data_IF_853985067649
#
_entry.id   IF_853985067649
#
_cell.length_a   1.000
_cell.length_b   1.000
_cell.length_c   1.000
_cell.angle_alpha   90.00
_cell.angle_beta   90.00
_cell.angle_gamma   90.00
#
_symmetry.space_group_name_H-M   'P 1'
#
loop_
_entity.id
_entity.type
_entity.pdbx_description
1 polymer ?
#
# COMPACT_ATOMS: atom_id res chain seq x y z
N UNK A 1 13.08 -32.59 -29.08
CA UNK A 1 11.32 -32.02 -29.25
C UNK A 1 11.97 -30.84 -27.69
N UNK A 2 12.58 -29.51 -28.92
CA UNK A 2 13.38 -28.33 -27.30
C UNK A 2 12.36 -27.69 -27.73
N UNK A 3 11.12 -27.71 -26.51
CA UNK A 3 10.33 -26.61 -26.06
C UNK A 3 11.59 -26.02 -25.23
N UNK A 4 12.49 -25.73 -25.42
CA UNK A 4 13.10 -23.98 -24.82
C UNK A 4 12.04 -22.85 -25.05
N UNK A 5 11.12 -23.28 -23.82
CA UNK A 5 10.79 -22.38 -23.30
C UNK A 5 11.63 -20.86 -23.02
N UNK A 6 11.99 -19.88 -23.72
CA UNK A 6 12.31 -18.83 -23.43
C UNK A 6 11.88 -18.36 -22.79
N UNK A 7 12.10 -18.39 -21.20
CA UNK A 7 11.70 -17.41 -20.40
C UNK A 7 11.98 -16.20 -20.77
N UNK A 8 10.43 -15.55 -21.00
CA UNK A 8 10.16 -14.08 -21.12
C UNK A 8 10.73 -13.13 -20.14
N UNK A 9 11.44 -12.65 -19.82
CA UNK A 9 12.05 -11.98 -18.63
C UNK A 9 11.31 -10.29 -19.48
N UNK A 10 11.41 -9.73 -18.33
CA UNK A 10 10.53 -8.26 -18.45
C UNK A 10 11.88 -6.97 -17.62
N UNK A 11 12.25 -5.96 -18.10
CA UNK A 11 12.46 -4.86 -17.43
C UNK A 11 11.61 -4.08 -16.13
N UNK A 12 12.44 -3.95 -15.77
CA UNK A 12 11.49 -3.21 -14.41
C UNK A 12 10.24 -2.31 -14.97
N UNK A 13 10.60 -1.44 -15.93
CA UNK A 13 9.83 -0.73 -16.68
C UNK A 13 8.60 -1.40 -17.39
N UNK A 14 9.04 -2.44 -17.59
CA UNK A 14 7.29 -3.06 -18.30
C UNK A 14 6.86 -3.57 -17.47
N UNK A 15 7.68 -4.12 -16.55
CA UNK A 15 6.36 -4.80 -15.28
C UNK A 15 6.15 -3.66 -14.72
N UNK A 16 6.27 -2.25 -14.11
CA UNK A 16 5.79 -1.47 -14.04
C UNK A 16 4.54 -1.15 -14.29
N UNK A 17 4.49 -0.84 -16.05
CA UNK A 17 3.13 -0.82 -16.84
C UNK A 17 2.34 -2.27 -16.45
N UNK A 18 2.82 -3.01 -16.81
CA UNK A 18 1.68 -4.23 -16.25
C UNK A 18 1.30 -4.06 -15.22
N UNK A 19 1.82 -3.98 -14.48
CA UNK A 19 1.37 -4.35 -12.60
C UNK A 19 0.38 -3.23 -12.18
N UNK A 20 1.07 -1.47 -12.67
CA UNK A 20 0.89 -0.23 -11.92
C UNK A 20 1.42 -0.03 -10.79
N UNK A 21 2.52 -0.67 -10.67
CA UNK A 21 3.51 -0.73 -9.16
C UNK A 21 4.77 0.05 -9.69
N UNK A 22 5.04 1.20 -9.03
CA UNK A 22 6.42 2.04 -9.31
C UNK A 22 7.34 1.35 -9.46
N UNK A 23 8.85 1.80 -10.15
CA UNK A 23 9.94 0.98 -10.00
C UNK A 23 9.97 1.11 -8.19
N UNK A 24 9.89 2.45 -7.59
CA UNK A 24 10.65 2.30 -6.76
C UNK A 24 9.83 1.49 -5.48
N UNK A 25 8.37 1.46 -5.73
CA UNK A 25 7.67 0.53 -4.95
C UNK A 25 8.50 -1.21 -5.11
N UNK A 26 8.87 -1.37 -6.29
CA UNK A 26 9.35 -2.59 -6.81
C UNK A 26 10.48 -2.64 -6.05
N UNK A 27 11.48 -1.93 -5.80
CA UNK A 27 12.73 -1.75 -5.30
C UNK A 27 13.04 -1.89 -4.08
N UNK A 28 11.60 -1.04 -3.43
CA UNK A 28 11.65 -1.23 -2.18
C UNK A 28 11.12 -2.44 -1.29
N UNK A 29 10.47 -3.40 -2.17
CA UNK A 29 9.89 -4.57 -1.83
C UNK A 29 11.55 -5.21 -1.86
N UNK A 30 12.04 -5.12 -2.84
CA UNK A 30 12.80 -6.00 -2.72
C UNK A 30 14.35 -6.14 -1.91
N UNK A 31 13.87 -4.37 -1.58
CA UNK A 31 15.33 -4.39 -0.47
C UNK A 31 14.89 -4.51 1.07
N UNK A 32 13.80 -3.71 1.20
CA UNK A 32 13.46 -4.33 2.69
C UNK A 32 12.55 -5.50 3.27
N UNK A 33 11.88 -5.98 2.12
CA UNK A 33 11.04 -6.89 2.63
C UNK A 33 11.79 -8.45 1.83
N UNK A 34 12.60 -8.28 0.90
CA UNK A 34 12.94 -9.49 -0.06
C UNK A 34 11.75 -10.23 -0.47
N UNK A 35 10.76 -9.43 -1.26
CA UNK A 35 9.44 -10.39 -1.44
C UNK A 35 10.04 -10.89 -3.15
N UNK A 36 10.41 -10.20 -4.01
CA UNK A 36 11.49 -10.47 -5.06
C UNK A 36 12.47 -10.14 -5.21
N UNK A 37 13.03 -11.43 -6.15
CA UNK A 37 14.73 -11.17 -6.28
C UNK A 37 14.33 -11.68 -7.73
N UNK A 38 15.09 -10.35 -8.86
CA UNK A 38 14.98 -10.33 -9.72
C UNK A 38 16.36 -10.38 -10.11
N UNK A 39 16.80 -10.79 -11.64
CA UNK A 39 18.03 -11.09 -12.10
C UNK A 39 18.35 -9.53 -12.10
N UNK A 40 19.64 -9.94 -12.23
CA UNK A 40 20.46 -8.28 -12.99
C UNK A 40 21.45 -9.01 -14.01
N UNK A 41 21.26 -8.24 -15.11
CA UNK A 41 22.40 -7.92 -15.96
C UNK A 41 23.70 -7.92 -15.61
N UNK A 42 24.40 -7.84 -16.85
CA UNK A 42 25.84 -7.94 -16.61
C UNK A 42 26.14 -6.14 -16.12
N UNK A 43 25.15 -5.58 -16.84
CA UNK A 43 24.81 -3.73 -16.68
C UNK A 43 24.56 -3.37 -15.46
N UNK A 44 23.94 -3.86 -14.52
CA UNK A 44 23.61 -3.85 -13.23
C UNK A 44 21.62 -3.73 -13.23
N UNK A 45 21.11 -3.91 -14.17
CA UNK A 45 19.78 -4.00 -15.04
C UNK A 45 18.94 -4.99 -14.04
N UNK A 46 17.66 -4.64 -13.66
CA UNK A 46 17.12 -5.83 -12.92
C UNK A 46 15.70 -6.62 -13.88
N UNK A 47 16.09 -7.69 -13.96
CA UNK A 47 14.95 -8.29 -15.01
C UNK A 47 14.15 -9.52 -14.03
N UNK A 48 13.25 -9.22 -14.36
CA UNK A 48 11.89 -10.07 -13.86
C UNK A 48 11.51 -11.07 -14.44
N UNK A 49 11.33 -12.17 -14.14
CA UNK A 49 10.41 -13.20 -14.78
C UNK A 49 8.68 -13.70 -14.70
N UNK A 50 8.31 -14.28 -15.52
CA UNK A 50 6.80 -14.23 -15.32
C UNK A 50 5.95 -14.42 -13.85
N UNK A 51 7.27 -15.53 -13.31
CA UNK A 51 6.72 -15.68 -11.56
C UNK A 51 6.80 -14.98 -11.19
N UNK A 52 7.98 -13.78 -11.09
CA UNK A 52 8.07 -11.52 -10.71
C UNK A 52 6.88 -11.37 -10.64
N UNK A 53 6.18 -11.70 -11.89
CA UNK A 53 4.93 -10.50 -12.13
C UNK A 53 3.94 -11.47 -11.43
N UNK A 54 3.66 -12.50 -11.35
CA UNK A 54 2.33 -13.88 -10.40
C UNK A 54 2.77 -13.42 -8.76
N UNK A 55 3.73 -13.00 -8.53
CA UNK A 55 4.26 -12.89 -7.27
C UNK A 55 3.89 -11.62 -7.11
N UNK A 56 4.04 -10.55 -7.99
CA UNK A 56 3.93 -8.80 -8.08
C UNK A 56 2.38 -8.79 -7.52
N UNK A 57 1.65 -9.40 -8.03
CA UNK A 57 -0.01 -9.27 -8.38
C UNK A 57 -0.76 -10.10 -7.34
N UNK A 58 0.26 -11.14 -6.59
CA UNK A 58 -0.31 -11.48 -5.59
C UNK A 58 0.22 -10.68 -4.14
N UNK A 59 0.91 -10.05 -4.13
CA UNK A 59 1.42 -8.90 -3.15
C UNK A 59 0.29 -7.54 -3.26
N UNK A 60 -0.22 -7.51 -4.51
CA UNK A 60 -1.17 -6.49 -4.90
C UNK A 60 -2.66 -6.99 -4.42
N UNK A 61 -2.93 -7.99 -4.14
CA UNK A 61 -3.71 -9.07 -3.78
C UNK A 61 -4.21 -9.00 -2.60
N UNK A 62 -2.94 -8.79 -1.56
CA UNK A 62 -3.06 -9.20 -0.30
C UNK A 62 -2.81 -7.49 0.26
N UNK A 63 -2.54 -6.88 -0.41
CA UNK A 63 -2.55 -5.20 -0.21
C UNK A 63 -3.89 -4.82 -0.09
N UNK A 64 -4.36 -5.31 -1.11
CA UNK A 64 -5.88 -4.75 -1.84
C UNK A 64 -6.94 -5.30 -0.63
N UNK A 65 -6.58 -6.95 0.43
CA UNK A 65 -7.18 -6.81 1.56
C UNK A 65 -6.90 -6.03 2.97
N UNK A 66 -6.38 -5.54 2.66
CA UNK A 66 -5.46 -4.56 3.69
C UNK A 66 -4.35 -5.15 4.84
N UNK A 67 -3.50 -6.54 4.04
CA UNK A 67 -2.41 -6.91 4.95
C UNK A 67 -1.01 -5.90 4.58
N UNK A 68 -0.76 -5.71 5.71
CA UNK A 68 0.67 -4.91 5.99
C UNK A 68 1.84 -5.80 4.86
N UNK A 69 3.10 -4.64 4.11
CA UNK A 69 3.86 -5.25 3.22
C UNK A 69 4.32 -6.04 3.78
N UNK A 70 5.16 -5.68 5.28
CA UNK A 70 6.25 -6.82 6.19
C UNK A 70 5.30 -7.86 6.77
N UNK A 71 4.03 -8.29 6.40
CA UNK A 71 3.39 -9.77 6.64
C UNK A 71 3.02 -10.19 5.44
N UNK A 72 3.28 -10.05 4.38
CA UNK A 72 2.92 -10.34 2.45
C UNK A 72 3.70 -11.49 2.76
N UNK A 73 5.22 -11.71 3.28
CA UNK A 73 6.50 -12.48 2.93
C UNK A 73 5.62 -14.02 3.71
N UNK A 74 5.05 -13.84 4.89
CA UNK A 74 4.33 -15.38 5.26
C UNK A 74 3.46 -15.80 4.89
N UNK A 75 2.65 -14.45 4.23
CA UNK A 75 1.26 -15.07 3.07
C UNK A 75 1.53 -15.59 1.59
N UNK A 76 2.61 -15.23 0.87
CA UNK A 76 3.32 -16.07 -0.57
C UNK A 76 2.81 -17.62 -0.65
N UNK A 77 1.97 -17.58 -1.10
CA UNK A 77 2.09 -19.42 -1.76
C UNK A 77 0.56 -19.80 -0.60
N UNK A 78 0.52 -19.20 0.14
CA UNK A 78 -0.70 -20.01 0.82
C UNK A 78 -2.24 -19.59 0.26
N UNK A 79 -3.13 -20.28 0.14
CA UNK A 79 -4.43 -20.29 0.08
C UNK A 79 -5.37 -18.69 0.59
N UNK A 80 -6.14 -18.04 0.14
CA UNK A 80 -6.56 -16.89 1.16
C UNK A 80 -8.13 -17.20 1.97
N UNK A 81 -7.49 -18.20 2.65
CA UNK A 81 -8.70 -18.12 3.78
C UNK A 81 -8.50 -17.68 5.32
N UNK A 82 -7.25 -16.73 5.19
CA UNK A 82 -6.84 -15.92 6.46
C UNK A 82 -7.74 -14.36 6.52
N UNK A 83 -8.76 -15.08 7.26
CA UNK A 83 -9.19 -13.41 7.96
C UNK A 83 -8.27 -12.89 8.65
N UNK A 84 -7.47 -12.08 7.97
CA UNK A 84 -6.04 -11.29 9.16
C UNK A 84 -6.24 -10.25 9.90
N UNK A 85 -5.82 -9.90 10.92
CA UNK A 85 -5.65 -9.47 11.96
C UNK A 85 -4.76 -7.70 11.15
N UNK A 86 -5.57 -7.85 9.79
CA UNK A 86 -4.76 -6.47 8.98
C UNK A 86 -5.22 -5.31 9.11
N UNK A 87 -6.45 -5.04 10.32
CA UNK A 87 -7.10 -4.46 10.38
C UNK A 87 -6.37 -3.21 11.65
N UNK A 88 -5.37 -4.42 12.27
CA UNK A 88 -4.85 -3.21 13.45
C UNK A 88 -3.66 -2.16 13.06
N UNK A 89 -2.80 -2.69 11.72
CA UNK A 89 -2.06 -1.53 11.48
C UNK A 89 -2.22 -0.70 10.36
N UNK A 90 -3.24 -0.71 9.70
CA UNK A 90 -3.90 -0.05 9.32
C UNK A 90 -4.58 0.95 9.88
N UNK A 91 -4.84 0.77 11.22
CA UNK A 91 -5.71 1.75 11.99
C UNK A 91 -4.61 2.58 12.70
N UNK A 92 -3.20 1.78 13.28
CA UNK A 92 -1.88 2.51 13.06
C UNK A 92 -1.43 3.85 12.64
N UNK A 93 -1.47 3.16 11.10
CA UNK A 93 -1.10 4.30 10.22
C UNK A 93 -2.02 5.53 9.92
N UNK A 94 -3.42 5.14 10.38
CA UNK A 94 -4.70 6.18 9.85
C UNK A 94 -4.47 6.45 10.84
N UNK A 95 -4.61 6.29 12.43
CA UNK A 95 -4.22 7.11 13.54
C UNK A 95 -2.80 8.32 13.72
N UNK A 96 -2.07 7.34 13.03
CA UNK A 96 -0.81 8.64 12.79
C UNK A 96 -0.95 9.78 12.40
N UNK A 97 -1.56 9.50 10.72
CA UNK A 97 -1.85 10.26 10.04
C UNK A 97 -3.08 11.70 10.55
N UNK A 98 -4.10 11.23 10.95
CA UNK A 98 -4.96 12.04 11.89
C UNK A 98 -4.87 12.50 13.06
N UNK A 99 -3.45 11.97 13.76
CA UNK A 99 -3.28 12.99 14.85
C UNK A 99 -2.09 13.82 14.20
N UNK A 100 -1.36 13.57 13.77
CA UNK A 100 -0.49 14.51 13.04
C UNK A 100 -1.43 15.93 12.02
N UNK A 101 -2.64 15.39 11.30
CA UNK A 101 -3.37 16.46 10.88
C UNK A 101 -3.94 17.10 11.92
N UNK A 102 -4.52 16.77 12.90
CA UNK A 102 -4.92 17.83 14.36
C UNK A 102 -4.06 18.40 14.88
N UNK A 103 -2.56 18.06 14.81
CA UNK A 103 -1.94 18.98 15.49
C UNK A 103 -1.30 19.89 14.06
N UNK A 104 -1.52 19.80 13.36
CA UNK A 104 -1.03 21.17 12.10
C UNK A 104 0.31 20.44 11.50
N UNK A 105 0.82 19.24 12.12
CA UNK A 105 2.44 19.34 11.80
C UNK A 105 2.61 19.01 10.30
N UNK A 106 2.70 19.49 9.16
CA UNK A 106 2.86 19.33 8.33
C UNK A 106 4.22 18.45 8.45
N UNK A 107 5.07 18.92 8.73
CA UNK A 107 6.56 17.89 8.13
C UNK A 107 6.11 16.52 9.26
N UNK A 108 5.69 16.17 9.86
CA UNK A 108 5.16 15.02 10.23
C UNK A 108 4.08 14.37 9.03
N UNK A 109 3.15 14.78 8.27
CA UNK A 109 2.05 14.67 7.85
C UNK A 109 2.84 14.03 6.08
N UNK A 110 3.95 14.62 5.56
CA UNK A 110 4.48 14.45 4.73
C UNK A 110 5.88 13.63 4.95
N UNK A 111 6.13 13.16 5.95
CA UNK A 111 7.33 12.49 5.90
C UNK A 111 6.42 11.05 6.05
N UNK A 112 4.85 10.95 6.73
CA UNK A 112 4.14 9.65 6.64
C UNK A 112 3.90 9.13 5.74
N UNK A 113 3.43 10.06 4.92
CA UNK A 113 2.93 10.13 3.75
C UNK A 113 3.72 9.37 2.25
N UNK A 114 5.46 10.29 2.30
CA UNK A 114 6.21 10.09 1.61
C UNK A 114 6.65 8.38 1.92
N UNK A 115 6.60 8.03 3.04
CA UNK A 115 7.03 6.76 3.91
C UNK A 115 6.15 5.83 2.66
N UNK A 116 4.93 5.91 2.98
CA UNK A 116 3.84 5.05 2.65
C UNK A 116 3.81 4.91 1.22
N UNK A 117 4.05 6.09 0.07
CA UNK A 117 3.96 6.02 -0.73
C UNK A 117 5.04 4.99 -1.81
N UNK A 118 6.19 5.38 -0.89
CA UNK A 118 7.49 4.01 -1.17
C UNK A 118 7.04 2.84 -1.09
N UNK A 119 6.19 2.37 -0.37
CA UNK A 119 6.24 1.40 0.14
C UNK A 119 4.82 0.75 -0.62
N UNK A 120 3.75 1.31 -0.94
CA UNK A 120 2.81 1.03 -1.34
C UNK A 120 2.10 1.22 -2.67
N UNK A 121 1.55 0.79 -3.62
CA UNK A 121 0.88 1.47 -4.64
C UNK A 121 -0.17 2.44 -4.16
N UNK A 122 -0.15 3.51 -5.50
CA UNK A 122 -0.66 4.54 -5.13
C UNK A 122 -2.45 4.36 -4.72
N UNK A 123 -2.90 3.37 -5.67
CA UNK A 123 -4.47 2.73 -5.16
C UNK A 123 -4.39 2.58 -3.78
N UNK A 124 -3.53 1.64 -3.85
CA UNK A 124 -3.51 0.89 -2.29
C UNK A 124 -3.49 1.91 -0.93
N UNK A 125 -3.30 2.95 -1.45
CA UNK A 125 -2.52 4.11 -0.63
C UNK A 125 -3.70 4.98 -0.05
N UNK A 126 -4.86 5.15 -1.55
CA UNK A 126 -5.55 6.05 -1.45
C UNK A 126 -7.24 5.19 -0.87
N UNK A 127 -6.83 3.97 -1.38
CA UNK A 127 -8.63 3.35 -0.35
C UNK A 127 -8.10 2.97 1.03
N UNK A 128 -7.01 2.43 1.59
CA UNK A 128 -6.41 2.27 2.52
C UNK A 128 -6.28 3.03 3.18
N UNK A 129 -5.59 4.47 2.94
CA UNK A 129 -5.14 4.99 3.94
C UNK A 129 -6.12 6.56 3.73
N UNK A 130 -6.13 7.02 2.99
CA UNK A 130 -6.35 8.71 2.56
C UNK A 130 -8.26 8.23 2.71
N UNK A 131 -8.72 7.60 2.47
CA UNK A 131 -10.09 7.19 2.16
C UNK A 131 -10.81 6.98 3.62
N UNK A 132 -10.06 6.49 4.78
CA UNK A 132 -10.47 6.05 6.16
C UNK A 132 -10.20 7.61 6.95
N UNK A 133 -8.93 8.32 6.57
CA UNK A 133 -8.42 9.77 7.26
C UNK A 133 -9.29 10.73 6.46
N UNK A 134 -10.02 10.54 5.65
CA UNK A 134 -11.20 11.24 5.42
C UNK A 134 -12.34 11.35 6.19
N UNK A 135 -13.16 10.25 5.78
CA UNK A 135 -14.46 9.39 6.23
C UNK A 135 -14.13 9.80 8.31
N UNK A 136 -12.80 10.07 8.34
CA UNK A 136 -12.93 10.01 10.11
C UNK A 136 -12.61 12.04 10.40
N UNK A 137 -12.51 12.37 9.38
CA UNK A 137 -12.72 14.15 9.44
C UNK A 137 -13.70 14.50 9.03
N UNK A 138 -14.51 13.70 8.47
CA UNK A 138 -15.90 13.94 7.97
C UNK A 138 -17.02 13.73 8.88
N UNK A 139 -17.16 12.37 9.73
CA UNK A 139 -17.28 12.39 10.80
C UNK A 139 -17.12 13.32 12.39
N UNK A 140 -16.27 13.94 12.00
CA UNK A 140 -15.81 14.62 13.28
C UNK A 140 -16.36 16.21 13.08
N UNK A 141 -16.35 16.32 11.43
CA UNK A 141 -16.99 17.74 10.98
C UNK A 141 -18.97 17.68 11.22
N UNK A 142 -19.48 16.38 10.90
CA UNK A 142 -20.36 16.21 11.26
C UNK A 142 -20.76 16.26 12.64
N UNK A 143 -20.18 16.13 13.42
CA UNK A 143 -20.43 15.85 14.97
C UNK A 143 -20.82 16.99 15.57
N UNK A 144 -19.60 17.96 15.14
CA UNK A 144 -19.48 19.35 15.21
C UNK A 144 -20.82 20.41 15.11
N UNK A 145 -21.44 20.05 13.78
CA UNK A 145 -22.08 20.39 13.11
C UNK A 145 -23.22 20.19 14.25
N UNK A 146 -23.60 18.75 13.90
CA UNK A 146 -24.79 18.42 15.31
C UNK A 146 -24.85 18.92 16.37
N UNK A 147 -23.65 19.08 16.89
CA UNK A 147 -23.47 20.27 18.61
C UNK A 147 -23.93 21.87 18.38
N UNK A 148 -23.64 22.63 17.07
CA UNK A 148 -23.89 23.28 16.87
C UNK A 148 -25.41 23.63 16.66
N UNK A 149 -26.21 22.41 15.75
CA UNK A 149 -27.18 22.33 15.35
C UNK A 149 -28.18 22.27 16.65
N UNK A 150 -28.01 20.96 17.65
CA UNK A 150 -28.24 21.31 19.25
C UNK A 150 -28.23 22.38 19.85
N UNK A 151 -27.17 23.41 19.78
CA UNK A 151 -27.25 24.08 20.55
C UNK A 151 -28.03 25.78 19.92
N UNK A 152 -28.10 25.67 19.07
CA UNK A 152 -29.42 26.53 18.13
C UNK A 152 -30.61 26.08 18.32
N UNK A 153 -31.11 25.15 18.59
CA UNK A 153 -31.98 24.65 19.10
C UNK A 153 -32.58 24.64 20.86
N UNK A 154 -31.50 24.67 21.68
CA UNK A 154 -31.73 25.32 22.72
C UNK A 154 -32.20 26.90 23.28
N UNK A 155 -31.83 27.11 22.19
CA UNK A 155 -31.83 28.16 21.97
C UNK A 155 -33.41 29.05 21.86
N UNK A 156 -33.66 28.27 21.42
CA UNK A 156 -35.27 28.69 21.09
C UNK A 156 -36.07 28.50 22.15
#
# INVERSE_FOLDING_TARGET
MDCSQEEKLYAIRDVSELTGVKPVTLRAWQRRYNLIQPQRTEKGHRLYRQQDLDTIREIQGWLAKGVAIGKVKGLLGQESDVDVASDVQRLEEAEAMLKALSELNRGKTETLLSGVLKEYPLNIVIEQLINPVFEALDLVKVSQRSLQLGLSLIHI
#
